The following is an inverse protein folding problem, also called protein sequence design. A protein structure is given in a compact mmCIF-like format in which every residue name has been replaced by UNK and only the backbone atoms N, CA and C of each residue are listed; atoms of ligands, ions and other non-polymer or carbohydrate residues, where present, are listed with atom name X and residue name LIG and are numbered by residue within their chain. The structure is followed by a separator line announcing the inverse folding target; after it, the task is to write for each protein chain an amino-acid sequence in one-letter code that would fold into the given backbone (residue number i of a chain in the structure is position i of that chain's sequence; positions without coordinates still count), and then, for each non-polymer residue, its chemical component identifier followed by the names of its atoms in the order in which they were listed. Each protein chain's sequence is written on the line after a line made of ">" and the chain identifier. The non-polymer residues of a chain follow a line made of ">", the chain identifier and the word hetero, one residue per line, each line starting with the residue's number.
data_IF_203735506916
#
_entry.id   IF_203735506916
#
_cell.length_a   1.000
_cell.length_b   1.000
_cell.length_c   1.000
_cell.angle_alpha   90.00
_cell.angle_beta   90.00
_cell.angle_gamma   90.00
#
_symmetry.space_group_name_H-M   'P 1'
#
loop_
_entity.id
_entity.type
_entity.pdbx_description
1 polymer ?
#
# COMPACT_ATOMS: atom_id res chain seq x y z
N UNK A 1 10.33 -28.39 -0.32
CA UNK A 1 9.53 -27.77 -0.85
C UNK A 1 8.66 -26.80 -0.08
N UNK A 2 9.31 -25.27 0.50
CA UNK A 2 8.68 -24.71 1.43
C UNK A 2 6.96 -23.93 1.32
N UNK A 3 6.62 -23.91 2.62
CA UNK A 3 5.13 -23.48 1.98
C UNK A 3 4.54 -22.55 3.21
N UNK A 4 3.78 -21.80 2.80
CA UNK A 4 3.18 -20.48 3.47
C UNK A 4 1.84 -20.32 3.41
N UNK A 5 1.21 -20.32 4.66
CA UNK A 5 0.06 -19.42 4.69
C UNK A 5 -0.60 -18.20 4.31
N UNK A 6 -0.52 -17.67 3.01
CA UNK A 6 -0.73 -16.29 3.15
C UNK A 6 -1.96 -15.23 2.24
N UNK A 7 -3.29 -15.68 3.74
CA UNK A 7 -4.47 -15.20 3.25
C UNK A 7 -4.93 -14.11 2.86
N UNK A 8 -3.57 -13.17 3.03
CA UNK A 8 -3.90 -11.41 2.30
C UNK A 8 -2.78 -11.00 1.44
N UNK A 9 -2.97 -10.48 0.49
CA UNK A 9 -1.86 -9.41 0.31
C UNK A 9 -0.54 -10.54 -0.56
N UNK A 10 -1.22 -11.42 -1.23
CA UNK A 10 -0.48 -12.52 -1.91
C UNK A 10 0.01 -11.84 -3.40
N UNK A 11 -0.49 -11.25 -3.88
CA UNK A 11 0.32 -10.84 -5.19
C UNK A 11 1.00 -9.61 -5.37
N UNK A 12 0.46 -8.62 -4.36
CA UNK A 12 1.20 -8.00 -3.66
C UNK A 12 2.74 -8.29 -3.17
N UNK A 13 2.90 -9.51 -2.30
CA UNK A 13 3.89 -9.86 -1.76
C UNK A 13 4.77 -10.33 -2.76
N UNK A 14 4.41 -11.15 -3.69
CA UNK A 14 5.26 -11.64 -4.47
C UNK A 14 6.20 -10.60 -6.13
N UNK A 15 4.69 -9.51 -6.31
CA UNK A 15 5.29 -8.65 -6.66
C UNK A 15 6.25 -8.03 -6.32
N UNK A 16 6.53 -7.42 -4.70
CA UNK A 16 7.29 -6.69 -3.90
C UNK A 16 8.70 -7.53 -4.07
N UNK A 17 8.53 -8.71 -3.68
CA UNK A 17 9.58 -9.47 -3.23
C UNK A 17 10.18 -10.10 -4.40
N UNK A 18 9.92 -9.81 -5.33
CA UNK A 18 10.58 -10.38 -6.79
C UNK A 18 10.73 -9.19 -8.26
N UNK A 19 9.80 -7.99 -8.23
CA UNK A 19 10.26 -7.04 -9.00
C UNK A 19 11.00 -5.94 -7.96
N UNK A 20 11.63 -6.18 -6.94
CA UNK A 20 12.38 -4.82 -6.39
C UNK A 20 13.20 -5.45 -4.94
N UNK A 21 14.18 -4.92 -6.01
CA UNK A 21 15.80 -5.10 -5.10
C UNK A 21 15.86 -4.36 -3.92
N UNK A 22 15.37 -4.94 -2.36
CA UNK A 22 15.36 -4.16 -1.36
C UNK A 22 15.74 -5.03 0.02
N UNK A 23 17.13 -4.07 0.52
CA UNK A 23 18.04 -5.12 1.84
C UNK A 23 16.87 -5.24 2.94
N UNK A 24 16.45 -3.99 3.59
CA UNK A 24 16.17 -3.84 4.69
C UNK A 24 14.06 -4.16 4.50
N UNK A 25 13.44 -4.58 5.27
CA UNK A 25 12.08 -4.17 5.20
C UNK A 25 11.35 -3.83 6.47
N UNK A 26 10.81 -2.90 6.38
CA UNK A 26 9.52 -2.63 7.88
C UNK A 26 8.49 -3.99 7.48
N UNK A 27 8.09 -5.07 8.14
CA UNK A 27 6.91 -5.45 8.26
C UNK A 27 5.52 -4.99 9.39
N UNK A 28 4.80 -4.12 8.91
CA UNK A 28 3.57 -3.24 9.72
C UNK A 28 2.53 -4.13 9.93
N UNK A 29 2.12 -4.06 11.16
CA UNK A 29 1.07 -4.80 11.27
C UNK A 29 1.41 -6.65 11.34
N UNK A 30 2.79 -7.08 11.61
CA UNK A 30 3.05 -8.54 10.45
C UNK A 30 2.29 -9.57 11.42
N UNK A 31 1.62 -9.60 12.29
CA UNK A 31 0.95 -10.80 13.06
C UNK A 31 1.61 -11.97 13.20
N UNK A 32 1.48 -12.80 13.47
CA UNK A 32 2.29 -13.99 13.29
C UNK A 32 3.64 -14.40 12.04
N UNK A 33 3.62 -13.40 11.43
CA UNK A 33 4.93 -13.15 11.13
C UNK A 33 5.23 -14.21 9.28
N UNK A 34 4.25 -14.49 8.67
CA UNK A 34 4.27 -15.06 8.08
C UNK A 34 4.57 -14.77 6.93
N UNK A 35 4.62 -13.12 6.44
CA UNK A 35 4.85 -12.31 5.34
C UNK A 35 6.84 -11.89 5.27
N UNK A 36 6.35 -11.71 7.10
CA UNK A 36 8.33 -11.90 7.38
C UNK A 36 8.93 -12.99 6.98
N UNK A 37 8.36 -13.96 6.70
CA UNK A 37 8.85 -15.52 6.81
C UNK A 37 9.29 -15.50 5.30
N UNK A 38 8.46 -15.30 4.84
CA UNK A 38 8.55 -15.38 2.68
C UNK A 38 9.91 -14.39 2.49
N UNK A 39 9.64 -13.06 2.93
CA UNK A 39 10.42 -12.27 2.48
C UNK A 39 11.81 -12.59 3.25
N UNK A 40 12.17 -13.30 3.96
CA UNK A 40 13.14 -13.40 4.44
C UNK A 40 13.54 -14.55 3.78
N UNK A 41 12.80 -15.94 3.17
CA UNK A 41 13.01 -17.09 2.57
C UNK A 41 13.94 -16.03 1.29
N UNK A 42 13.69 -15.26 0.65
CA UNK A 42 14.04 -14.66 -0.66
C UNK A 42 14.92 -13.51 0.29
N UNK A 43 15.60 -13.65 0.99
CA UNK A 43 17.22 -12.90 1.33
C UNK A 43 16.72 -11.43 2.00
N UNK A 44 15.78 -11.47 1.76
CA UNK A 44 15.37 -9.90 2.67
C UNK A 44 15.42 -9.97 4.43
N UNK A 45 16.29 -8.94 4.77
CA UNK A 45 16.46 -8.81 6.34
C UNK A 45 14.97 -7.79 6.89
N UNK A 46 14.12 -8.62 7.09
CA UNK A 46 12.69 -8.17 7.90
C UNK A 46 13.06 -7.90 9.36
N UNK A 47 12.28 -6.70 9.46
CA UNK A 47 12.19 -6.28 11.19
C UNK A 47 10.34 -5.95 11.12
N UNK A 48 9.77 -6.64 12.69
CA UNK A 48 8.14 -6.17 12.36
C UNK A 48 7.94 -5.39 13.34
N UNK A 49 6.53 -4.78 12.96
CA UNK A 49 6.12 -4.11 14.23
C UNK A 49 4.39 -4.86 14.40
N UNK A 50 4.56 -4.78 15.26
CA UNK A 50 2.71 -5.61 16.07
C UNK A 50 2.71 -4.83 17.62
N UNK A 51 1.25 -4.90 17.69
CA UNK A 51 0.70 -4.41 18.76
C UNK A 51 0.27 -5.54 19.78
N UNK A 52 0.23 -7.00 19.05
CA UNK A 52 -0.13 -8.08 19.70
C UNK A 52 0.58 -9.16 19.06
N UNK A 53 1.19 -9.31 18.79
CA UNK A 53 2.22 -10.64 18.60
C UNK A 53 3.46 -10.32 18.84
N UNK A 54 4.06 -11.14 19.10
CA UNK A 54 5.91 -11.02 19.23
C UNK A 54 6.89 -10.56 18.02
N UNK A 55 7.24 -8.83 18.16
CA UNK A 55 8.04 -8.33 16.95
C UNK A 55 8.75 -7.52 17.12
N UNK A 56 9.78 -7.40 16.64
CA UNK A 56 11.09 -6.58 16.52
C UNK A 56 10.68 -5.13 17.64
N UNK A 57 9.73 -4.14 16.88
CA UNK A 57 9.12 -3.19 17.69
C UNK A 57 8.15 -3.78 17.71
N UNK A 58 7.14 -3.94 19.40
CA UNK A 58 6.43 -3.99 20.33
C UNK A 58 5.70 -3.00 20.38
N UNK A 59 4.78 -2.78 19.83
CA UNK A 59 3.19 -1.77 20.37
C UNK A 59 2.89 -1.46 19.15
N UNK A 60 1.83 -0.14 18.98
CA UNK A 60 1.34 0.40 18.37
C UNK A 60 2.20 1.07 17.08
N UNK A 61 2.33 0.87 16.11
CA UNK A 61 3.07 1.39 14.99
C UNK A 61 3.52 3.21 15.38
N UNK A 62 2.21 4.05 15.56
CA UNK A 62 1.96 5.39 16.14
C UNK A 62 3.43 5.81 17.08
N UNK A 63 3.08 4.90 17.98
CA UNK A 63 3.81 5.55 19.34
C UNK A 63 5.26 4.75 19.32
N UNK A 64 5.61 3.28 18.79
CA UNK A 64 6.98 2.90 18.83
C UNK A 64 7.67 3.80 18.22
N UNK A 65 8.85 3.81 18.42
CA UNK A 65 10.19 4.23 18.31
C UNK A 65 10.92 3.56 16.91
N UNK A 66 10.98 4.47 15.79
CA UNK A 66 11.28 3.89 14.94
C UNK A 66 12.39 4.75 14.54
N UNK A 67 13.88 4.38 14.65
CA UNK A 67 15.23 5.31 14.83
C UNK A 67 15.56 5.17 13.13
N UNK A 68 15.50 4.07 12.49
CA UNK A 68 16.14 3.90 11.26
C UNK A 68 15.07 3.64 9.78
N UNK A 69 15.61 4.20 9.02
CA UNK A 69 14.79 4.12 7.87
C UNK A 69 14.88 3.00 6.69
N UNK A 70 14.42 2.46 6.28
CA UNK A 70 14.33 1.37 5.21
C UNK A 70 13.92 1.57 4.25
N UNK A 71 14.99 0.55 3.13
CA UNK A 71 14.85 0.16 1.79
C UNK A 71 13.19 -0.11 1.27
N UNK A 72 12.63 -0.79 2.13
CA UNK A 72 10.77 -0.93 2.12
C UNK A 72 10.22 -0.95 3.17
N UNK A 73 8.85 -0.98 3.47
CA UNK A 73 7.62 -0.81 3.90
C UNK A 73 6.81 -1.74 3.57
N UNK A 74 6.57 -2.72 4.42
CA UNK A 74 5.55 -4.01 3.28
C UNK A 74 4.50 -3.33 4.89
N UNK A 75 2.77 -3.37 4.16
CA UNK A 75 1.52 -2.94 5.25
C UNK A 75 0.73 -3.36 4.60
N UNK A 76 0.72 -4.80 5.24
CA UNK A 76 -0.66 -5.18 4.52
C UNK A 76 -1.94 -5.27 5.86
N UNK A 77 -3.25 -5.17 5.18
CA UNK A 77 -4.57 -5.18 5.94
C UNK A 77 -4.39 -4.48 7.53
N UNK A 78 -3.63 -3.30 7.77
CA UNK A 78 -3.48 -2.25 8.50
C UNK A 78 -3.91 -1.08 8.15
N UNK A 79 -4.23 -0.64 7.44
CA UNK A 79 -4.49 1.32 7.50
C UNK A 79 -6.07 1.21 7.42
N UNK A 80 -6.47 0.28 7.13
CA UNK A 80 -8.21 0.36 7.55
C UNK A 80 -8.21 0.57 8.91
N UNK A 81 -7.61 -0.08 9.63
CA UNK A 81 -7.75 0.07 11.23
C UNK A 81 -6.86 1.32 11.75
N UNK A 82 -6.75 2.37 10.74
CA UNK A 82 -5.91 3.32 11.41
C UNK A 82 -6.92 4.71 12.12
N UNK A 83 -7.06 4.98 13.00
CA UNK A 83 -8.22 6.20 13.19
C UNK A 83 -7.72 6.99 12.63
N UNK A 84 -6.08 7.66 12.43
CA UNK A 84 -5.11 8.41 12.59
C UNK A 84 -4.56 8.13 11.10
N UNK A 85 -5.26 7.98 9.88
CA UNK A 85 -4.59 7.97 8.78
C UNK A 85 -3.65 8.61 8.61
N UNK A 86 -3.54 9.92 8.42
CA UNK A 86 -2.59 10.56 8.12
C UNK A 86 -1.70 11.22 8.69
N UNK A 87 -1.51 11.14 9.73
CA UNK A 87 -0.39 10.85 11.08
C UNK A 87 0.52 9.40 10.23
N UNK A 88 -0.61 8.47 10.20
CA UNK A 88 0.19 7.28 10.21
C UNK A 88 1.12 7.30 8.53
N UNK A 89 0.68 7.68 7.66
CA UNK A 89 1.00 7.87 6.52
C UNK A 89 2.47 8.52 6.69
N UNK A 90 2.11 9.71 7.01
CA UNK A 90 3.61 10.57 7.50
C UNK A 90 4.70 10.14 8.02
N UNK A 91 4.17 9.16 9.09
CA UNK A 91 5.12 7.98 9.97
C UNK A 91 5.64 7.30 8.65
N UNK A 92 4.91 6.60 8.47
CA UNK A 92 5.38 5.62 6.60
C UNK A 92 6.54 6.39 5.92
N UNK A 93 5.98 7.16 5.04
CA UNK A 93 6.94 8.33 4.82
C UNK A 93 8.23 8.85 5.36
N UNK A 94 8.45 9.47 6.56
CA UNK A 94 9.74 9.08 7.15
C UNK A 94 10.30 8.21 7.53
N UNK A 95 9.58 7.00 7.93
CA UNK A 95 10.44 5.80 8.07
C UNK A 95 10.94 5.18 6.55
N UNK A 96 10.47 5.59 5.73
CA UNK A 96 10.74 4.90 4.04
C UNK A 96 11.95 6.03 3.93
N UNK A 97 13.01 5.13 3.30
CA UNK A 97 14.14 6.38 2.20
C UNK A 97 13.70 6.45 1.38
N UNK A 98 14.15 7.77 0.21
CA UNK A 98 13.98 8.54 -0.64
C UNK A 98 14.17 6.86 -1.98
N UNK A 99 13.59 6.83 -2.97
CA UNK A 99 14.15 5.13 -3.74
C UNK A 99 13.52 4.24 -2.96
N UNK A 100 13.10 4.06 -1.92
CA UNK A 100 12.78 2.90 -1.22
C UNK A 100 11.18 2.88 -2.08
N UNK A 101 11.13 0.98 -1.37
CA UNK A 101 9.60 0.76 -2.06
C UNK A 101 8.51 0.96 -0.97
N UNK A 102 7.35 1.21 -1.05
CA UNK A 102 6.29 1.36 -0.89
C UNK A 102 5.15 0.40 -0.74
N UNK A 103 4.94 -1.04 -0.32
CA UNK A 103 3.52 -1.73 -0.44
C UNK A 103 2.44 -1.68 1.08
N UNK A 104 1.05 -1.45 -0.05
CA UNK A 104 0.19 -1.33 0.95
C UNK A 104 -0.85 -2.31 0.26
N UNK A 105 -1.48 -3.34 1.17
CA UNK A 105 -2.41 -3.97 0.48
C UNK A 105 -3.99 -3.44 2.01
N UNK A 106 -5.29 -3.52 1.09
CA UNK A 106 -6.07 -3.12 2.13
C UNK A 106 -7.19 -3.60 1.36
N UNK A 107 -8.37 -4.29 2.60
CA UNK A 107 -9.58 -4.48 1.56
C UNK A 107 -10.22 -3.94 1.19
N UNK A 108 -11.26 -4.61 -0.28
CA UNK A 108 -12.36 -4.27 -1.00
C UNK A 108 -13.70 -3.88 -0.52
N UNK A 109 -14.07 -4.09 0.73
CA UNK A 109 -15.41 -4.12 1.07
C UNK A 109 -16.62 -2.88 0.29
N UNK A 110 -17.82 -3.17 0.15
CA UNK A 110 -18.19 -2.41 0.10
C UNK A 110 -18.78 -1.00 0.94
N UNK A 111 -18.74 -0.10 0.85
CA UNK A 111 -18.90 1.09 1.56
C UNK A 111 -19.80 1.31 2.75
N UNK A 112 -21.47 0.88 2.33
CA UNK A 112 -22.35 0.26 2.90
C UNK A 112 -22.06 -0.53 4.41
N UNK A 113 -20.91 -1.39 4.12
CA UNK A 113 -20.96 -2.24 5.39
C UNK A 113 -20.00 -1.98 6.31
N UNK A 114 -20.72 -2.21 8.11
CA UNK A 114 -20.25 -1.74 8.93
C UNK A 114 -19.34 -2.93 9.15
N UNK A 115 -18.07 -3.48 9.43
CA UNK A 115 -16.96 -4.65 9.23
C UNK A 115 -15.97 -4.08 11.16
N UNK A 116 -16.48 -4.92 11.98
CA UNK A 116 -15.83 -4.69 13.49
C UNK A 116 -14.15 -4.46 12.94
N UNK A 117 -13.46 -3.52 13.34
CA UNK A 117 -11.95 -3.01 13.46
C UNK A 117 -11.59 -2.24 12.08
N UNK A 118 -12.67 -2.27 10.96
CA UNK A 118 -11.69 -1.75 9.91
C UNK A 118 -13.09 -0.45 9.89
N UNK A 119 -12.20 0.58 10.53
CA UNK A 119 -12.73 1.85 9.88
C UNK A 119 -13.06 2.82 9.59
N UNK A 120 -11.77 2.82 8.16
CA UNK A 120 -12.10 3.14 6.94
C UNK A 120 -12.16 1.99 5.73
N UNK A 121 -12.51 2.82 4.75
CA UNK A 121 -12.62 2.19 3.42
C UNK A 121 -12.04 2.41 2.26
N UNK A 122 -10.97 1.87 1.21
CA UNK A 122 -10.13 2.23 0.41
C UNK A 122 -10.91 2.20 -0.71
N UNK A 123 -10.83 3.00 -1.81
CA UNK A 123 -10.64 2.88 -3.26
C UNK A 123 -9.17 3.11 -4.13
N UNK A 124 -9.34 3.19 -4.83
CA UNK A 124 -8.08 3.27 -6.06
C UNK A 124 -7.19 4.72 -5.53
N UNK A 125 -8.41 5.85 -5.95
CA UNK A 125 -8.42 7.24 -5.88
C UNK A 125 -8.29 8.11 -4.23
N UNK A 126 -9.07 7.20 -3.80
CA UNK A 126 -8.79 7.81 -2.15
C UNK A 126 -7.53 7.65 -1.50
N UNK A 127 -7.02 6.02 -1.74
CA UNK A 127 -5.40 5.44 -1.46
C UNK A 127 -4.40 6.43 -1.88
N UNK A 128 -4.19 6.54 -2.84
CA UNK A 128 -3.57 7.60 -3.88
C UNK A 128 -3.56 9.00 -3.25
N UNK A 129 -4.36 9.58 -3.23
CA UNK A 129 -5.05 10.82 -2.86
C UNK A 129 -4.36 10.95 -1.60
N UNK A 130 -4.57 9.92 -0.68
CA UNK A 130 -3.89 10.11 0.80
C UNK A 130 -2.47 10.03 0.70
N UNK A 131 -1.75 9.38 -0.22
CA UNK A 131 -0.41 8.94 0.10
C UNK A 131 0.06 10.27 -0.88
N UNK A 132 -0.55 11.35 -1.85
CA UNK A 132 -0.19 12.59 -2.14
C UNK A 132 0.12 13.39 -0.97
N UNK A 133 -0.90 13.53 -0.40
CA UNK A 133 -1.32 13.93 0.80
C UNK A 133 -0.25 14.01 1.83
N UNK A 134 0.55 13.26 1.94
CA UNK A 134 1.68 12.42 3.05
C UNK A 134 2.85 12.87 2.47
N UNK A 135 3.05 13.02 1.13
CA UNK A 135 4.07 13.94 0.55
C UNK A 135 4.41 12.56 -1.11
N UNK A 136 3.69 11.57 -1.21
CA UNK A 136 4.49 10.36 -1.97
C UNK A 136 3.89 10.77 -3.49
N UNK A 137 4.92 10.68 -4.30
CA UNK A 137 4.50 10.49 -5.57
C UNK A 137 4.08 9.32 -6.46
N UNK A 138 2.73 9.27 -6.68
CA UNK A 138 1.94 7.85 -6.94
C UNK A 138 1.93 7.62 -8.34
N UNK A 139 2.62 8.66 -9.68
CA UNK A 139 2.10 8.64 -10.81
C UNK A 139 2.84 7.14 -11.36
N UNK A 140 3.74 6.34 -10.96
CA UNK A 140 4.51 5.25 -10.99
C UNK A 140 4.09 4.42 -10.16
N UNK A 141 2.63 4.50 -9.22
CA UNK A 141 2.49 3.46 -8.43
C UNK A 141 1.68 1.83 -9.91
N UNK A 142 2.56 0.91 -9.35
CA UNK A 142 1.58 -0.33 -10.12
C UNK A 142 0.47 -0.86 -8.67
N UNK A 143 -0.32 -0.82 -9.38
CA UNK A 143 -1.76 -0.74 -8.48
C UNK A 143 -2.68 -2.33 -8.83
N UNK A 144 -3.18 -3.12 -7.87
CA UNK A 144 -3.96 -4.15 -8.55
C UNK A 144 -4.68 -4.30 -7.89
N UNK A 145 -6.20 -4.11 -8.52
CA UNK A 145 -7.52 -4.75 -7.29
C UNK A 145 -7.93 -6.11 -7.70
N UNK A 146 -8.36 -7.09 -6.98
CA UNK A 146 -9.07 -8.33 -7.02
C UNK A 146 -9.74 -7.96 -6.29
N UNK A 147 -9.54 -9.30 -4.92
CA UNK A 147 -10.32 -9.52 -3.98
C UNK A 147 -9.72 -8.28 -2.81
N UNK A 148 -8.63 -7.56 -2.89
CA UNK A 148 -8.18 -6.66 -2.18
C UNK A 148 -7.75 -5.60 -3.04
N UNK A 149 -7.52 -4.51 -2.64
CA UNK A 149 -6.43 -3.36 -3.02
C UNK A 149 -5.30 -3.70 -2.78
N UNK A 150 -4.26 -3.49 -3.94
CA UNK A 150 -3.00 -3.60 -3.67
C UNK A 150 -2.18 -2.55 -4.23
N UNK A 151 -1.20 -1.90 -3.77
CA UNK A 151 -0.31 -0.64 -4.53
C UNK A 151 0.84 -0.88 -4.10
N UNK A 152 1.80 -0.79 -4.87
CA UNK A 152 3.41 -0.71 -4.80
C UNK A 152 3.75 0.26 -5.49
N UNK A 153 4.22 1.09 -4.71
CA UNK A 153 5.38 2.33 -5.65
C UNK A 153 6.85 1.92 -5.07
N UNK A 154 7.87 3.06 -5.95
CA UNK A 154 8.90 3.43 -5.34
C UNK A 154 8.63 5.23 -4.93
N UNK A 155 8.86 5.01 -3.44
CA UNK A 155 9.08 6.51 -2.77
C UNK A 155 9.93 7.79 -3.68
N UNK A 156 9.16 8.69 -4.61
CA UNK A 156 9.26 10.13 -4.70
C UNK A 156 8.85 10.99 -4.10
N UNK A 157 9.43 12.33 -4.28
CA UNK A 157 8.42 13.57 -3.26
C UNK A 157 7.73 13.70 -4.33
N UNK A 158 6.20 14.23 -3.60
CA UNK A 158 5.76 15.14 -3.87
C UNK A 158 5.84 16.31 -3.52
N UNK A 159 6.25 17.11 -3.94
CA UNK A 159 6.30 18.75 -3.20
C UNK A 159 4.74 19.57 -3.45
N UNK A 160 3.87 19.88 -2.68
CA UNK A 160 2.94 20.30 -3.19
C UNK A 160 2.87 21.16 -1.15
N UNK A 161 1.74 22.32 -1.30
CA UNK A 161 1.52 23.32 -0.05
C UNK A 161 0.48 22.83 0.60
N UNK A 162 -0.46 21.48 0.35
CA UNK A 162 -1.16 20.94 1.35
C UNK A 162 -0.36 19.52 1.86
N UNK A 163 1.02 19.44 2.10
CA UNK A 163 1.97 18.01 2.26
C UNK A 163 1.23 17.70 3.90
N UNK A 164 1.15 17.42 4.80
CA UNK A 164 1.16 16.70 6.16
C UNK A 164 0.35 18.08 6.57
N UNK A 165 -1.08 18.29 5.90
CA UNK A 165 -2.23 19.27 6.20
C UNK A 165 -3.42 18.53 5.94
N UNK A 166 -4.35 19.14 7.08
CA UNK A 166 -6.18 18.42 6.43
C UNK A 166 -5.84 19.26 4.94
N UNK A 167 -6.30 18.89 4.22
CA UNK A 167 -7.60 19.27 2.75
C UNK A 167 -8.09 20.69 3.32
N UNK A 168 -8.26 21.83 2.45
CA UNK A 168 -9.16 22.74 2.90
C UNK A 168 -10.42 22.74 1.62
N UNK A 169 -10.20 21.89 0.36
CA UNK A 169 -10.84 22.41 -0.55
C UNK A 169 -12.22 21.34 -0.08
N UNK A 170 -13.14 21.96 -0.61
CA UNK A 170 -14.60 21.35 -0.09
C UNK A 170 -15.01 22.39 1.06
N UNK A 171 -14.30 23.16 1.84
CA UNK A 171 -14.55 23.68 2.93
C UNK A 171 -15.32 25.23 2.09
N UNK A 172 -16.57 25.47 2.22
CA UNK A 172 -17.20 26.88 2.54
C UNK A 172 -15.57 27.60 2.97
N UNK A 173 -15.06 28.90 2.21
CA UNK A 173 -14.51 29.79 3.42
C UNK A 173 -14.88 30.93 3.22
N UNK A 174 -15.33 31.22 3.93
CA UNK A 174 -16.00 32.50 4.25
C UNK A 174 -15.12 33.93 3.92
N UNK A 175 -15.00 34.44 2.92
CA UNK A 175 -14.17 35.50 2.46
C UNK A 175 -13.29 34.89 1.66
N UNK A 176 -13.09 33.83 0.70
CA UNK A 176 -12.17 33.52 -0.01
C UNK A 176 -13.45 34.02 -1.67
N UNK A 177 -13.07 35.40 -2.49
CA UNK A 177 -13.97 35.71 -3.04
C UNK A 177 -14.36 34.30 -4.13
N UNK A 178 -15.70 34.02 -4.85
CA UNK A 178 -15.94 33.33 -5.43
C UNK A 178 -15.07 32.94 -6.55
N UNK A 179 -14.37 32.74 -6.61
CA UNK A 179 -13.17 32.02 -8.05
C UNK A 179 -14.82 30.91 -8.32
N UNK A 180 -15.34 31.31 -9.56
CA UNK A 180 -16.48 30.40 -9.82
C UNK A 180 -15.74 29.02 -10.00
N UNK A 181 -16.10 28.70 -8.83
CA UNK A 181 -15.82 26.97 -8.50
C UNK A 181 -15.73 25.72 -9.53
N UNK A 182 -16.64 26.32 -10.98
CA UNK A 182 -16.65 25.48 -11.92
C UNK A 182 -15.55 25.65 -12.86
N UNK A 183 -14.52 26.48 -12.87
CA UNK A 183 -13.16 26.73 -13.55
C UNK A 183 -11.79 26.67 -12.86
N UNK A 184 -11.96 25.90 -11.61
CA UNK A 184 -10.83 25.08 -11.00
C UNK A 184 -10.81 24.09 -10.84
N UNK A 185 -9.96 22.77 -11.56
CA UNK A 185 -9.02 21.64 -10.72
C UNK A 185 -9.05 21.50 -9.33
N UNK A 186 -9.91 21.17 -8.52
CA UNK A 186 -8.62 21.52 -7.18
C UNK A 186 -7.74 20.46 -7.14
N UNK A 187 -7.49 19.39 -8.06
CA UNK A 187 -6.35 18.50 -8.37
C UNK A 187 -5.14 19.41 -8.44
N UNK A 188 -5.44 20.70 -9.73
CA UNK A 188 -4.55 20.98 -10.15
C UNK A 188 -2.80 20.75 -10.18
N UNK A 189 -2.35 20.92 -8.75
CA UNK A 189 -1.64 21.03 -8.59
C UNK A 189 -0.63 19.88 -7.73
N UNK A 190 -1.62 18.80 -7.96
CA UNK A 190 -1.15 17.71 -7.24
C UNK A 190 -1.13 16.87 -8.59
N UNK A 191 -2.38 16.72 -9.49
CA UNK A 191 -2.46 15.65 -10.62
C UNK A 191 -1.34 14.91 -11.10
N UNK A 192 -0.31 15.76 -11.68
CA UNK A 192 0.81 15.09 -12.25
C UNK A 192 1.37 13.75 -10.70
N UNK A 193 1.42 13.82 -9.41
CA UNK A 193 1.52 13.01 -8.90
C UNK A 193 0.41 11.59 -8.58
N UNK A 194 -0.71 11.60 -9.70
CA UNK A 194 -1.26 10.35 -9.64
C UNK A 194 -1.14 9.70 -11.14
N UNK A 195 -1.36 8.40 -11.01
CA UNK A 195 -1.17 7.49 -12.46
C UNK A 195 -2.26 7.55 -13.56
N UNK A 196 -2.94 8.63 -13.01
CA UNK A 196 -4.30 8.91 -13.65
C UNK A 196 -5.22 10.09 -13.64
N UNK A 197 -6.03 10.63 -14.30
CA UNK A 197 -6.56 12.02 -14.40
C UNK A 197 -7.05 12.34 -12.97
N UNK A 198 -6.57 13.08 -12.17
CA UNK A 198 -7.30 13.32 -10.88
C UNK A 198 -8.11 14.38 -11.12
N UNK A 199 -9.46 14.34 -10.95
CA UNK A 199 -10.23 15.18 -10.94
C UNK A 199 -11.71 14.53 -9.96
N UNK A 200 -12.20 16.01 -9.75
CA UNK A 200 -13.70 15.12 -8.70
C UNK A 200 -14.42 14.18 -9.28
N UNK A 201 -14.96 13.26 -8.25
CA UNK A 201 -15.80 12.24 -9.06
C UNK A 201 -14.63 11.34 -9.94
N UNK A 202 -13.63 10.86 -10.04
CA UNK A 202 -12.56 10.27 -10.77
C UNK A 202 -12.69 8.92 -9.34
N UNK A 203 -13.18 8.20 -10.60
CA UNK A 203 -13.55 6.42 -10.42
C UNK A 203 -12.60 5.72 -10.61
N UNK A 204 -11.85 4.60 -10.28
CA UNK A 204 -11.00 3.51 -11.85
C UNK A 204 -12.40 2.17 -10.64
N UNK A 205 -12.97 1.68 -11.79
CA UNK A 205 -14.10 0.39 -11.69
C UNK A 205 -13.45 -0.75 -11.91
N UNK A 206 -13.50 -1.96 -11.96
CA UNK A 206 -13.69 -3.22 -12.30
C UNK A 206 -12.48 -3.93 -11.45
N UNK A 207 -12.21 -5.13 -11.81
CA UNK A 207 -10.59 -5.93 -11.68
C UNK A 207 -9.61 -4.61 -12.60
N UNK A 208 -9.09 -4.01 -11.59
CA UNK A 208 -8.22 -2.44 -12.15
C UNK A 208 -6.94 -3.06 -12.03
N UNK A 209 -5.94 -3.02 -13.07
CA UNK A 209 -4.77 -3.09 -13.01
C UNK A 209 -3.98 -1.99 -13.41
N UNK A 210 -3.29 -1.00 -13.20
CA UNK A 210 -2.64 0.10 -13.62
C UNK A 210 -1.46 -0.12 -13.07
N UNK A 211 -0.19 -0.16 -14.15
CA UNK A 211 1.13 -0.15 -14.17
C UNK A 211 1.88 -2.19 -13.71
N UNK A 212 0.71 -3.25 -13.40
CA UNK A 212 1.05 -4.11 -12.54
C UNK A 212 1.77 -4.99 -13.38
N UNK A 213 1.22 -5.22 -14.90
CA UNK A 213 1.54 -6.30 -15.78
C UNK A 213 0.66 -7.38 -15.50
N UNK A 214 1.05 -8.73 -15.60
CA UNK A 214 0.13 -9.79 -16.06
C UNK A 214 0.43 -10.11 -14.26
N UNK A 215 -0.51 -10.25 -13.37
CA UNK A 215 -0.52 -10.46 -11.99
C UNK A 215 -0.66 -12.04 -11.89
N UNK A 216 -1.21 -12.75 -12.82
CA UNK A 216 -1.15 -14.39 -12.75
C UNK A 216 0.11 -15.22 -12.78
N UNK A 217 1.40 -14.14 -13.25
CA UNK A 217 2.41 -15.07 -13.72
C UNK A 217 3.61 -13.96 -13.03
N UNK A 218 4.19 -14.53 -12.18
CA UNK A 218 5.49 -13.79 -11.58
C UNK A 218 7.23 -14.72 -12.05
N UNK A 219 8.15 -14.27 -11.94
CA UNK A 219 9.17 -14.45 -12.40
C UNK A 219 10.00 -14.41 -10.72
N UNK A 220 10.96 -15.49 -10.51
CA UNK A 220 11.83 -15.24 -9.48
C UNK A 220 13.40 -15.61 -9.92
N UNK A 221 14.04 -14.80 -10.06
CA UNK A 221 15.76 -14.57 -9.89
C UNK A 221 16.54 -15.08 -8.70
N UNK A 222 15.95 -16.45 -8.31
CA UNK A 222 17.00 -17.41 -7.43
C UNK A 222 16.75 -18.51 -7.77
N UNK A 223 17.77 -19.26 -6.73
CA UNK A 223 18.28 -20.98 -6.79
C UNK A 223 17.54 -21.45 -6.11
N UNK A 224 16.94 -20.90 -5.05
CA UNK A 224 15.67 -21.24 -4.45
C UNK A 224 14.63 -22.28 -4.65
N UNK A 225 14.08 -23.19 -4.25
CA UNK A 225 12.96 -23.60 -4.57
C UNK A 225 11.66 -23.06 -4.62
N UNK A 226 10.93 -23.31 -5.69
CA UNK A 226 9.78 -22.70 -5.92
C UNK A 226 9.12 -22.77 -4.50
N UNK A 227 7.99 -21.66 -3.94
CA UNK A 227 6.97 -21.93 -2.77
C UNK A 227 6.07 -22.50 -3.26
N UNK A 228 5.10 -23.60 -2.50
CA UNK A 228 3.43 -23.35 -2.32
C UNK A 228 3.17 -22.11 -1.36
N UNK A 229 1.54 -21.94 -1.42
CA UNK A 229 0.79 -21.53 -1.10
C UNK A 229 -0.49 -21.99 -0.67
N UNK A 230 -1.01 -22.03 0.86
CA UNK A 230 -2.41 -22.31 0.88
C UNK A 230 -2.70 -20.34 0.96
N UNK A 231 -3.89 -20.37 0.80
CA UNK A 231 -4.61 -19.09 0.89
C UNK A 231 -6.43 -18.73 0.64
N UNK A 232 -6.94 -18.39 1.38
CA UNK A 232 -8.64 -18.80 2.19
C UNK A 232 -9.03 -17.78 0.71
N UNK A 233 -8.14 -16.15 0.26
CA UNK A 233 -8.77 -15.70 -0.98
C UNK A 233 -8.23 -17.04 -2.40
N UNK A 234 -7.05 -17.82 -2.40
CA UNK A 234 -7.39 -18.53 -3.74
C UNK A 234 -8.36 -19.11 -4.06
N UNK A 235 -8.72 -20.12 -2.74
CA UNK A 235 -9.86 -21.25 -2.51
C UNK A 235 -11.24 -20.23 -2.89
N UNK A 236 -11.35 -19.12 -2.71
CA UNK A 236 -12.37 -18.34 -2.87
C UNK A 236 -12.95 -18.00 -4.54
N UNK A 237 -11.74 -17.51 -4.66
CA UNK A 237 -11.19 -17.22 -5.97
C UNK A 237 -10.23 -17.98 -7.07
N UNK A 238 -9.92 -18.77 -6.92
CA UNK A 238 -9.35 -20.00 -8.26
C UNK A 238 -8.68 -19.30 -9.23
N UNK A 239 -9.38 -18.75 -9.81
CA UNK A 239 -8.26 -17.77 -11.34
C UNK A 239 -7.67 -16.86 -11.08
N UNK A 240 -7.45 -16.70 -9.62
CA UNK A 240 -6.10 -15.89 -9.68
C UNK A 240 -4.97 -16.83 -8.45
N UNK A 241 -5.00 -17.67 -8.92
CA UNK A 241 -4.01 -18.15 -8.24
C UNK A 241 -2.35 -18.16 -9.06
N UNK A 242 -1.48 -17.81 -8.44
CA UNK A 242 -0.39 -17.16 -9.24
C UNK A 242 0.34 -18.11 -9.64
N UNK A 243 1.04 -18.07 -10.74
CA UNK A 243 2.27 -18.76 -11.23
C UNK A 243 3.41 -18.09 -11.10
N UNK A 244 4.46 -19.17 -10.62
CA UNK A 244 5.96 -18.52 -10.16
C UNK A 244 6.91 -19.39 -11.15
N UNK A 245 7.37 -18.35 -11.99
CA UNK A 245 8.32 -19.33 -12.82
C UNK A 245 9.81 -18.59 -12.43
N UNK A 246 10.59 -19.20 -13.39
CA UNK A 246 12.40 -18.96 -13.26
C UNK A 246 12.50 -17.87 -14.03
N UNK A 247 13.19 -16.77 -13.89
CA UNK A 247 13.80 -16.40 -14.96
C UNK A 247 14.79 -17.32 -16.00
#
# INVERSE_FOLDING_TARGET
>A
MPHFVIDWGLHALLKFTFDYETNTVLDIGSGLGEHKRFMEYFDKKVYSVDMTAKADYFGDFLNVKIDNQFDAIWCSHVLEHQRNVGAFLDKIYLALKLGGVLAIVVPTHSRDKLIPGHITSWSIPLLCYNLVLAGFDCSQASILKTYELSLIMKKNDAPHFERGKNSIYGMEIAGYKKIKREEMNPFEHIESYFPFPAKPGSSVSGHGQINWGNFLRYFVRTNKEIPTFESKNINIYPDFLPKIDRH
#
